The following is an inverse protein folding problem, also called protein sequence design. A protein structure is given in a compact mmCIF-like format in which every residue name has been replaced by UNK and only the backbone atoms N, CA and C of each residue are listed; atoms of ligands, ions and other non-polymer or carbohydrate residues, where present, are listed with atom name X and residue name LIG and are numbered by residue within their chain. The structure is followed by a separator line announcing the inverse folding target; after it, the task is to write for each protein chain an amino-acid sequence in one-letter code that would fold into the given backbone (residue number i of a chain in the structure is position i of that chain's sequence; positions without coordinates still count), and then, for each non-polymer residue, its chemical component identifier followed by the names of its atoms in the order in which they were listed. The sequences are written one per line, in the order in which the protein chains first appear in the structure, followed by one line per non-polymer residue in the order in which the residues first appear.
data_IF_733520748430
#
_entry.id   IF_733520748430
#
_cell.length_a   1.000
_cell.length_b   1.000
_cell.length_c   1.000
_cell.angle_alpha   90.00
_cell.angle_beta   90.00
_cell.angle_gamma   90.00
#
_symmetry.space_group_name_H-M   'P 1'
#
loop_
_entity.id
_entity.type
_entity.pdbx_description
1 polymer ?
#
# COMPACT_ATOMS: atom_id res chain seq x y z
N UNK A 1 -35.10 -12.04 24.57
CA UNK A 1 -34.45 -11.59 23.27
C UNK A 1 -34.28 -13.44 23.48
N UNK A 2 -34.63 -14.00 22.32
CA UNK A 2 -34.66 -15.49 22.45
C UNK A 2 -33.55 -16.02 22.54
N UNK A 3 -33.50 -17.74 22.77
CA UNK A 3 -31.70 -18.14 23.20
C UNK A 3 -30.84 -18.09 21.73
N UNK A 4 -31.32 -18.21 20.41
CA UNK A 4 -31.12 -18.08 19.15
C UNK A 4 -30.27 -16.43 18.91
N UNK A 5 -31.29 -15.86 19.23
CA UNK A 5 -30.64 -14.57 19.19
C UNK A 5 -29.44 -14.28 20.26
N UNK A 6 -29.36 -14.94 21.33
CA UNK A 6 -28.24 -14.53 22.38
C UNK A 6 -27.21 -15.57 21.90
N UNK A 7 -27.50 -16.54 21.44
CA UNK A 7 -26.08 -17.14 21.05
C UNK A 7 -25.44 -16.82 20.11
N UNK A 8 -26.40 -15.91 18.89
CA UNK A 8 -25.97 -15.18 17.69
C UNK A 8 -24.80 -13.93 18.15
N UNK A 9 -25.41 -13.30 18.87
CA UNK A 9 -25.25 -12.26 19.95
C UNK A 9 -23.45 -13.02 19.85
N UNK A 10 -23.42 -13.98 21.13
CA UNK A 10 -22.20 -13.99 21.37
C UNK A 10 -21.32 -14.72 20.82
N UNK A 11 -21.71 -15.69 19.50
CA UNK A 11 -20.88 -15.84 18.66
C UNK A 11 -20.29 -14.83 17.68
N UNK A 12 -21.63 -13.96 17.36
CA UNK A 12 -20.88 -12.51 16.80
C UNK A 12 -19.50 -11.90 17.03
N UNK A 13 -19.94 -11.81 18.58
CA UNK A 13 -18.54 -10.66 19.77
C UNK A 13 -17.33 -11.80 19.81
N UNK A 14 -17.31 -13.07 19.70
CA UNK A 14 -16.39 -14.34 20.19
C UNK A 14 -15.72 -13.93 18.49
N UNK A 15 -16.14 -14.06 17.64
CA UNK A 15 -15.72 -13.45 16.00
C UNK A 15 -14.58 -12.40 16.22
N UNK A 16 -15.45 -11.29 16.14
CA UNK A 16 -15.10 -9.98 16.03
C UNK A 16 -13.73 -10.17 17.39
N UNK A 17 -14.01 -10.70 18.30
CA UNK A 17 -12.72 -10.43 19.09
C UNK A 17 -11.40 -11.45 18.67
N UNK A 18 -11.65 -12.67 18.53
CA UNK A 18 -10.63 -13.56 17.75
C UNK A 18 -10.01 -12.94 16.26
N UNK A 19 -10.76 -12.13 15.41
CA UNK A 19 -10.45 -11.52 14.49
C UNK A 19 -10.03 -10.08 14.55
N UNK A 20 -10.26 -9.78 15.52
CA UNK A 20 -9.28 -8.38 15.92
C UNK A 20 -7.99 -8.84 16.50
N UNK A 21 -8.31 -9.77 17.21
CA UNK A 21 -6.42 -10.33 18.04
C UNK A 21 -5.60 -10.75 17.12
N UNK A 22 -5.80 -11.89 16.29
CA UNK A 22 -5.56 -12.89 15.26
C UNK A 22 -4.43 -12.36 14.55
N UNK A 23 -4.42 -10.93 14.20
CA UNK A 23 -3.45 -10.38 13.43
C UNK A 23 -1.95 -9.93 14.02
N UNK A 24 -2.82 -10.01 15.80
CA UNK A 24 -1.34 -9.17 16.10
C UNK A 24 -0.15 -10.48 16.90
N UNK A 25 -0.85 -11.69 16.12
CA UNK A 25 0.65 -12.83 15.97
C UNK A 25 1.53 -12.79 14.99
N UNK A 26 2.82 -13.38 15.58
CA UNK A 26 4.11 -12.86 14.47
C UNK A 26 4.38 -14.12 13.40
N UNK A 27 3.22 -14.67 13.46
CA UNK A 27 2.62 -16.15 12.74
C UNK A 27 2.47 -15.25 11.33
N UNK A 28 3.49 -15.65 10.18
CA UNK A 28 3.36 -15.07 8.96
C UNK A 28 2.39 -15.71 7.63
N UNK A 29 1.18 -16.31 8.27
CA UNK A 29 0.63 -16.93 7.24
C UNK A 29 -0.67 -15.94 6.88
N UNK A 30 -0.78 -16.21 5.85
CA UNK A 30 -2.58 -15.07 4.60
C UNK A 30 -3.39 -15.30 5.68
N UNK A 31 -3.67 -16.74 5.67
CA UNK A 31 -5.41 -16.32 6.22
C UNK A 31 -5.37 -15.43 8.09
N UNK A 32 -4.34 -15.36 8.58
CA UNK A 32 -3.81 -14.84 9.43
C UNK A 32 -4.19 -13.11 9.22
N UNK A 33 -3.45 -12.79 8.24
CA UNK A 33 -2.87 -11.52 8.12
C UNK A 33 -4.17 -11.15 7.16
N UNK A 34 -5.23 -12.13 6.13
CA UNK A 34 -6.54 -11.67 5.96
C UNK A 34 -7.50 -10.55 6.95
N UNK A 35 -7.21 -11.17 8.07
CA UNK A 35 -7.82 -10.33 9.47
C UNK A 35 -7.93 -8.97 9.60
N UNK A 36 -6.57 -8.85 9.16
CA UNK A 36 -5.99 -7.24 9.50
C UNK A 36 -6.82 -6.33 8.21
N UNK A 37 -7.23 -6.63 7.08
CA UNK A 37 -7.76 -6.06 6.43
C UNK A 37 -9.09 -5.62 6.52
N UNK A 38 -10.16 -6.43 7.00
CA UNK A 38 -10.75 -5.21 7.52
C UNK A 38 -11.74 -4.74 9.01
N UNK A 39 -10.86 -4.40 9.17
CA UNK A 39 -10.83 -3.47 10.44
C UNK A 39 -12.25 -2.00 10.56
N UNK A 40 -12.19 -1.34 9.55
CA UNK A 40 -12.97 -0.50 9.55
C UNK A 40 -14.76 -1.03 9.28
N UNK A 41 -14.45 -2.36 8.71
CA UNK A 41 -15.98 -3.33 9.02
C UNK A 41 -16.19 -3.65 10.19
N UNK A 42 -15.06 -4.59 11.00
CA UNK A 42 -15.07 -4.78 12.21
C UNK A 42 -15.71 -3.66 13.19
N UNK A 43 -14.86 -2.22 13.11
CA UNK A 43 -15.20 -1.25 14.10
C UNK A 43 -16.77 -1.11 13.88
N UNK A 44 -17.18 -0.96 12.96
CA UNK A 44 -18.63 -0.69 12.54
C UNK A 44 -19.50 -1.50 12.60
N UNK A 45 -19.44 -2.87 12.95
CA UNK A 45 -19.92 -4.08 13.04
C UNK A 45 -20.26 -4.44 14.55
N UNK A 46 -18.65 -3.84 15.26
CA UNK A 46 -18.35 -4.24 16.53
C UNK A 46 -19.72 -2.60 17.42
N UNK A 47 -19.43 -1.73 16.66
CA UNK A 47 -20.81 -0.74 17.23
C UNK A 47 -22.10 -1.06 16.92
N UNK A 48 -22.35 -1.71 16.25
CA UNK A 48 -23.55 -2.39 15.89
C UNK A 48 -23.96 -3.16 16.99
N UNK A 49 -23.53 -4.07 17.16
CA UNK A 49 -23.16 -5.65 18.53
C UNK A 49 -23.35 -5.00 19.72
N UNK A 50 -22.36 -3.53 19.82
CA UNK A 50 -22.24 -2.84 21.09
C UNK A 50 -23.65 -2.30 21.60
N UNK A 51 -24.53 -1.62 20.43
CA UNK A 51 -25.71 -1.03 20.59
C UNK A 51 -26.71 -1.87 21.12
N UNK A 52 -26.46 -3.12 20.28
CA UNK A 52 -27.76 -4.55 20.64
C UNK A 52 -27.66 -4.63 22.09
N UNK A 53 -26.56 -4.96 22.51
CA UNK A 53 -25.63 -5.47 23.84
C UNK A 53 -26.42 -4.56 24.97
N UNK A 54 -26.47 -3.26 24.97
CA UNK A 54 -26.72 -2.21 25.40
C UNK A 54 -28.21 -2.45 26.05
N UNK A 55 -29.01 -2.74 24.73
CA UNK A 55 -30.71 -2.58 24.76
C UNK A 55 -31.40 -3.94 24.78
N UNK A 56 -30.84 -4.91 24.65
CA UNK A 56 -30.99 -6.63 24.30
C UNK A 56 -30.57 -7.63 25.96
N UNK A 57 -29.30 -6.49 26.50
CA UNK A 57 -28.52 -7.84 27.16
C UNK A 57 -29.07 -7.09 28.89
N UNK A 58 -29.46 -7.96 29.49
CA UNK A 58 -29.42 -8.06 31.22
C UNK A 58 -28.45 -7.90 32.02
N UNK A 59 -28.03 -7.51 32.92
CA UNK A 59 -27.57 -8.22 34.19
C UNK A 59 -25.68 -8.10 33.87
N UNK A 60 -24.95 -8.80 34.37
CA UNK A 60 -23.87 -9.65 34.19
C UNK A 60 -23.67 -9.57 32.37
N UNK A 61 -24.46 -10.24 32.01
CA UNK A 61 -24.17 -10.41 30.42
C UNK A 61 -24.18 -9.16 29.59
N UNK A 62 -24.67 -8.28 29.80
CA UNK A 62 -24.63 -6.82 29.74
C UNK A 62 -23.49 -6.62 29.66
N UNK A 63 -22.74 -6.27 30.87
CA UNK A 63 -21.63 -6.08 31.07
C UNK A 63 -20.29 -6.79 30.53
N UNK A 64 -20.36 -7.67 30.51
CA UNK A 64 -19.64 -8.49 29.75
C UNK A 64 -19.49 -8.25 28.35
N UNK A 65 -20.73 -8.39 27.97
CA UNK A 65 -20.93 -8.16 26.01
C UNK A 65 -19.99 -6.52 26.02
N UNK A 66 -20.61 -5.57 26.86
CA UNK A 66 -20.14 -4.10 26.61
C UNK A 66 -19.19 -4.17 26.65
N UNK A 67 -18.19 -4.58 27.49
CA UNK A 67 -16.46 -4.66 27.74
C UNK A 67 -15.71 -5.23 26.58
N UNK A 68 -16.11 -6.53 25.97
CA UNK A 68 -15.90 -7.02 25.23
C UNK A 68 -16.05 -6.45 23.75
N UNK A 69 -17.22 -5.75 23.43
CA UNK A 69 -17.48 -5.21 22.21
C UNK A 69 -16.31 -4.24 22.62
N UNK A 70 -16.65 -3.35 23.64
CA UNK A 70 -15.92 -2.09 23.77
C UNK A 70 -14.47 -1.93 23.51
N UNK A 71 -14.23 -3.23 24.08
CA UNK A 71 -11.92 -3.77 23.59
C UNK A 71 -12.14 -3.50 22.13
N UNK A 72 -13.06 -4.45 21.19
CA UNK A 72 -13.03 -4.71 19.84
C UNK A 72 -13.16 -2.81 19.16
N UNK A 73 -14.01 -2.15 19.39
CA UNK A 73 -13.94 -1.12 19.04
C UNK A 73 -12.55 -0.17 19.35
N UNK A 74 -12.33 -0.12 20.83
CA UNK A 74 -10.99 0.85 21.00
C UNK A 74 -10.02 0.53 20.17
N UNK A 75 -9.81 -1.03 19.99
CA UNK A 75 -8.64 -1.57 18.98
C UNK A 75 -8.50 -1.30 18.09
N UNK A 76 -9.26 -1.43 17.24
CA UNK A 76 -9.88 -0.66 15.99
C UNK A 76 -9.70 0.69 15.40
N UNK A 77 -10.45 0.97 16.57
CA UNK A 77 -10.32 3.02 16.59
C UNK A 77 -8.71 3.14 16.66
N UNK A 78 -7.93 2.84 17.52
CA UNK A 78 -6.36 3.50 17.11
C UNK A 78 -5.82 2.97 16.07
N UNK A 79 -6.23 1.85 15.23
CA UNK A 79 -5.66 1.70 14.13
C UNK A 79 -6.22 2.69 13.09
N UNK A 80 -7.18 2.14 12.75
CA UNK A 80 -8.13 3.10 11.83
C UNK A 80 -7.69 4.90 11.70
N UNK A 81 -8.03 5.53 13.36
CA UNK A 81 -7.64 6.67 13.51
C UNK A 81 -6.43 7.44 13.02
N UNK A 82 -5.77 7.14 12.75
CA UNK A 82 -3.98 7.34 11.89
C UNK A 82 -4.62 8.03 10.87
N UNK A 83 -5.53 7.24 10.36
CA UNK A 83 -5.71 7.51 8.78
C UNK A 83 -7.02 8.30 8.72
N UNK A 84 -7.59 9.14 9.90
CA UNK A 84 -8.05 10.31 9.56
C UNK A 84 -7.96 11.87 9.75
N UNK A 85 -8.93 12.42 8.94
CA UNK A 85 -8.20 14.26 9.51
C UNK A 85 -8.45 14.37 10.99
N UNK A 86 -8.34 13.84 12.18
CA UNK A 86 -8.16 13.75 13.24
C UNK A 86 -7.04 13.71 13.94
N UNK A 87 -6.34 12.74 13.42
CA UNK A 87 -4.91 12.13 13.08
C UNK A 87 -4.12 12.96 13.27
N UNK A 88 -3.13 13.53 14.01
CA UNK A 88 -2.02 14.62 13.18
C UNK A 88 -1.02 14.10 11.99
N UNK A 89 -1.12 15.19 10.80
CA UNK A 89 -0.67 15.05 9.97
C UNK A 89 1.07 14.43 9.89
N UNK A 90 1.47 12.97 9.30
CA UNK A 90 2.95 12.84 9.19
C UNK A 90 3.48 13.53 8.41
N UNK A 91 3.72 13.58 6.93
CA UNK A 91 3.99 14.36 5.89
C UNK A 91 3.55 15.87 6.50
N UNK A 92 4.84 16.53 6.14
CA UNK A 92 4.92 18.61 5.75
C UNK A 92 4.48 18.24 4.22
N UNK A 93 2.92 19.60 4.36
CA UNK A 93 2.78 20.28 3.24
C UNK A 93 3.80 21.30 2.63
N UNK A 94 3.78 21.09 1.49
CA UNK A 94 4.71 22.06 0.66
C UNK A 94 4.13 23.36 0.78
N UNK A 95 5.06 23.91 1.32
CA UNK A 95 4.69 25.98 1.28
C UNK A 95 3.90 26.35 -0.36
N UNK A 96 3.47 27.48 -0.26
CA UNK A 96 2.95 28.12 -1.38
C UNK A 96 4.81 27.73 -2.35
N UNK A 97 5.07 28.53 -1.78
CA UNK A 97 6.71 29.05 -3.04
C UNK A 97 6.73 27.91 -3.21
N UNK A 98 6.96 26.43 -2.45
CA UNK A 98 7.52 25.12 -2.89
C UNK A 98 6.29 24.38 -4.06
N UNK A 99 5.15 25.02 -3.91
CA UNK A 99 4.11 24.55 -4.72
C UNK A 99 4.45 25.53 -6.16
N UNK A 100 5.09 26.59 -6.26
CA UNK A 100 5.23 27.25 -7.26
C UNK A 100 6.30 26.92 -8.32
N UNK A 101 7.44 26.26 -7.78
CA UNK A 101 8.91 25.73 -8.34
C UNK A 101 8.64 24.53 -9.04
N UNK A 102 8.14 24.69 -10.33
CA UNK A 102 7.78 23.36 -11.30
C UNK A 102 9.22 22.49 -11.06
N UNK A 103 10.42 22.99 -11.38
CA UNK A 103 11.70 22.58 -11.13
C UNK A 103 11.65 21.65 -10.70
N UNK A 104 11.65 21.79 -9.23
CA UNK A 104 11.64 20.63 -7.97
C UNK A 104 10.07 19.62 -7.86
N UNK A 105 9.04 20.32 -8.36
CA UNK A 105 7.58 19.52 -8.32
C UNK A 105 7.88 17.95 -9.62
N UNK A 106 7.40 17.04 -8.74
CA UNK A 106 6.73 15.72 -9.69
C UNK A 106 5.73 15.14 -8.98
N UNK A 107 4.77 15.03 -9.96
CA UNK A 107 3.48 13.93 -9.88
C UNK A 107 3.62 12.85 -10.53
N UNK A 108 3.00 11.77 -9.96
CA UNK A 108 3.44 10.60 -10.20
C UNK A 108 1.68 9.96 -10.27
N UNK A 109 1.36 9.04 -11.07
CA UNK A 109 0.31 8.14 -10.84
C UNK A 109 1.02 6.81 -10.88
N UNK A 110 0.15 5.64 -10.17
CA UNK A 110 0.37 4.74 -9.97
C UNK A 110 -0.82 3.63 -10.01
N UNK A 111 -1.08 2.66 -10.85
CA UNK A 111 -2.25 1.58 -11.04
C UNK A 111 -1.76 0.36 -11.39
N UNK A 112 -2.57 0.11 -10.28
CA UNK A 112 -2.79 -1.86 -10.65
C UNK A 112 -3.76 -1.72 -11.53
N UNK A 113 -3.64 -2.68 -13.00
CA UNK A 113 -4.25 -2.30 -14.10
C UNK A 113 -5.30 -3.63 -14.11
N UNK A 114 -4.69 -4.33 -13.25
CA UNK A 114 -5.24 -6.00 -13.63
C UNK A 114 -5.51 -6.43 -14.78
N UNK A 115 -4.40 -7.37 -14.92
CA UNK A 115 -3.88 -8.03 -16.83
C UNK A 115 -5.67 -8.17 -17.40
N UNK A 116 -6.20 -8.94 -17.08
CA UNK A 116 -7.50 -9.08 -17.82
C UNK A 116 -8.46 -8.58 -17.89
N UNK A 117 -8.01 -7.05 -16.90
CA UNK A 117 -8.89 -6.08 -17.93
C UNK A 117 -8.21 -4.89 -19.06
N UNK A 118 -9.29 -4.77 -20.39
CA UNK A 118 -8.71 -4.48 -21.52
C UNK A 118 -8.96 -2.70 -21.94
N UNK A 119 -9.72 -1.97 -21.17
CA UNK A 119 -9.83 -0.90 -20.73
C UNK A 119 -8.56 0.31 -21.01
N UNK A 120 -8.13 -0.21 -21.93
CA UNK A 120 -7.00 0.57 -22.09
C UNK A 120 -7.17 2.27 -22.29
N UNK A 121 -8.24 2.46 -23.11
CA UNK A 121 -8.57 3.89 -22.77
C UNK A 121 -8.96 4.78 -21.65
N UNK A 122 -9.44 4.02 -20.53
CA UNK A 122 -9.39 4.84 -19.27
C UNK A 122 -8.21 5.17 -18.44
N UNK A 123 -7.63 4.38 -18.59
CA UNK A 123 -6.12 4.78 -18.11
C UNK A 123 -4.96 5.94 -18.84
N UNK A 124 -5.31 5.84 -19.77
CA UNK A 124 -4.75 6.42 -21.49
C UNK A 124 -4.96 7.85 -21.03
N UNK A 125 -6.75 7.42 -20.83
CA UNK A 125 -7.12 9.17 -20.89
C UNK A 125 -6.89 10.03 -19.17
N UNK A 126 -6.82 9.29 -18.35
CA UNK A 126 -6.56 9.39 -16.64
C UNK A 126 -5.15 10.30 -17.26
N UNK A 127 -3.82 9.75 -17.80
CA UNK A 127 -3.01 10.26 -17.92
C UNK A 127 -2.67 11.38 -18.69
N UNK A 128 -3.64 11.34 -19.88
CA UNK A 128 -3.37 12.58 -20.82
C UNK A 128 -4.64 13.73 -20.43
N UNK A 129 -4.99 13.88 -18.94
CA UNK A 129 -5.92 14.58 -18.37
C UNK A 129 -5.35 15.31 -17.42
N UNK A 130 -4.40 14.10 -16.52
CA UNK A 130 -3.92 14.62 -15.50
C UNK A 130 -2.37 15.07 -15.39
N UNK A 131 -1.71 14.51 -16.72
CA UNK A 131 -0.22 14.92 -17.43
C UNK A 131 0.94 14.57 -16.16
N UNK A 132 1.05 13.86 -15.79
CA UNK A 132 1.50 13.35 -14.51
C UNK A 132 3.00 13.64 -15.37
N UNK A 133 4.50 13.51 -14.27
CA UNK A 133 5.72 13.76 -14.74
C UNK A 133 6.14 12.35 -15.08
N UNK A 134 5.76 11.56 -14.35
CA UNK A 134 6.09 9.74 -14.03
C UNK A 134 4.72 9.14 -13.72
N UNK A 135 4.28 7.90 -14.78
CA UNK A 135 3.23 7.16 -14.90
C UNK A 135 3.71 5.55 -14.43
N UNK A 136 3.12 5.16 -13.84
CA UNK A 136 3.49 3.86 -13.51
C UNK A 136 2.12 2.38 -14.07
N UNK A 137 1.83 1.47 -14.53
CA UNK A 137 0.60 0.38 -14.13
C UNK A 137 1.63 -1.15 -14.02
N UNK A 138 1.27 -1.56 -13.21
CA UNK A 138 1.51 -3.15 -12.61
C UNK A 138 0.04 -3.90 -13.43
N UNK A 139 0.33 -4.92 -13.27
CA UNK A 139 -0.26 -6.22 -14.19
C UNK A 139 -0.30 -5.82 -15.23
N UNK A 140 0.69 -5.67 -15.98
CA UNK A 140 0.62 -5.75 -17.46
C UNK A 140 1.21 -6.45 -18.04
N UNK A 141 0.39 -6.88 -19.18
CA UNK A 141 1.21 -7.98 -20.44
C UNK A 141 1.49 -6.92 -21.47
N UNK A 142 2.04 -7.81 -22.53
CA UNK A 142 2.68 -6.56 -23.79
C UNK A 142 1.34 -6.31 -24.19
N UNK A 143 0.34 -6.88 -24.41
CA UNK A 143 -0.95 -5.89 -24.87
C UNK A 143 -1.57 -4.54 -23.86
N UNK A 144 -1.00 -4.33 -22.98
CA UNK A 144 -1.29 -3.20 -21.95
C UNK A 144 0.08 -2.49 -22.75
N UNK A 145 1.15 -2.99 -22.68
CA UNK A 145 2.39 -2.26 -22.48
C UNK A 145 2.51 -1.26 -24.41
N UNK A 146 1.75 -2.03 -24.73
CA UNK A 146 1.49 -1.68 -26.61
C UNK A 146 0.86 -0.74 -26.59
N UNK A 147 -0.38 -0.58 -26.04
CA UNK A 147 -1.50 0.10 -26.06
C UNK A 147 -1.39 1.64 -25.36
N UNK A 148 -0.65 1.09 -23.90
CA UNK A 148 0.36 3.02 -23.69
C UNK A 148 1.16 3.48 -24.20
N UNK A 149 2.31 2.58 -25.06
CA UNK A 149 3.09 2.99 -25.88
C UNK A 149 2.59 3.43 -26.92
N UNK A 150 1.51 2.96 -27.59
CA UNK A 150 1.10 3.40 -29.15
C UNK A 150 0.56 4.89 -28.64
N UNK A 151 -0.10 5.25 -27.55
CA UNK A 151 -0.94 6.27 -27.08
C UNK A 151 -0.48 7.23 -26.71
N UNK A 152 0.96 7.34 -26.07
CA UNK A 152 2.20 8.10 -24.63
C UNK A 152 3.11 7.94 -24.94
N UNK A 153 3.84 7.35 -26.04
CA UNK A 153 5.12 7.61 -26.14
C UNK A 153 5.80 9.48 -26.81
N UNK A 154 4.75 9.68 -27.14
CA UNK A 154 5.30 11.43 -27.66
C UNK A 154 4.83 12.23 -26.55
N UNK A 155 4.70 11.75 -25.32
CA UNK A 155 4.43 12.00 -24.33
C UNK A 155 5.14 11.98 -22.74
N UNK A 156 6.32 10.88 -23.20
CA UNK A 156 7.11 10.52 -22.05
C UNK A 156 8.03 9.83 -23.04
N UNK A 157 9.53 10.38 -22.39
CA UNK A 157 10.51 10.14 -23.38
C UNK A 157 11.31 8.92 -22.94
N UNK A 158 10.85 8.85 -20.99
CA UNK A 158 11.73 7.31 -20.97
C UNK A 158 10.96 6.66 -20.60
N UNK A 159 11.10 5.00 -20.58
CA UNK A 159 10.24 3.70 -20.33
C UNK A 159 11.34 2.54 -19.93
N UNK A 160 10.47 2.12 -19.00
CA UNK A 160 10.94 0.58 -18.54
C UNK A 160 9.79 -0.12 -18.79
N UNK A 161 9.91 -1.21 -19.96
CA UNK A 161 9.20 -2.12 -19.52
C UNK A 161 9.69 -3.35 -19.14
N UNK A 162 9.05 -3.83 -18.69
CA UNK A 162 8.77 -5.62 -18.23
C UNK A 162 7.31 -5.71 -18.43
N UNK A 163 6.77 -6.06 -19.28
CA UNK A 163 5.70 -6.96 -19.69
C UNK A 163 5.79 -8.54 -19.01
N UNK A 164 4.74 -9.32 -18.89
CA UNK A 164 4.67 -10.57 -18.00
C UNK A 164 3.34 -11.22 -18.73
N UNK A 165 3.38 -12.24 -19.05
CA UNK A 165 2.17 -13.49 -18.86
C UNK A 165 1.54 -13.92 -17.75
N UNK A 166 1.77 -12.92 -16.57
CA UNK A 166 1.64 -12.98 -15.27
C UNK A 166 0.75 -11.95 -14.35
N UNK A 167 0.58 -11.92 -13.12
CA UNK A 167 0.27 -10.56 -12.67
C UNK A 167 1.37 -10.00 -12.33
N UNK A 168 2.58 -9.50 -12.75
CA UNK A 168 3.18 -9.61 -11.77
C UNK A 168 4.29 -8.30 -13.09
N UNK A 169 4.12 -8.01 -14.60
CA UNK A 169 4.49 -7.46 -15.38
C UNK A 169 4.10 -5.98 -14.76
N UNK A 170 5.23 -4.90 -15.18
CA UNK A 170 4.93 -3.31 -14.52
C UNK A 170 5.54 -2.72 -15.89
N UNK A 171 5.12 -1.48 -15.91
CA UNK A 171 5.53 -0.57 -16.77
C UNK A 171 5.95 0.71 -16.65
N UNK A 172 6.75 1.55 -16.28
CA UNK A 172 7.20 2.78 -15.96
C UNK A 172 7.38 3.88 -17.46
N UNK A 173 6.91 4.88 -17.27
CA UNK A 173 6.75 5.92 -18.02
C UNK A 173 7.08 7.35 -17.40
N UNK A 174 8.11 8.06 -17.93
CA UNK A 174 8.83 9.13 -17.32
C UNK A 174 8.90 10.06 -18.18
N UNK A 175 8.78 11.55 -17.67
CA UNK A 175 9.41 13.09 -18.58
C UNK A 175 10.71 13.17 -17.86
N UNK A 176 10.69 13.11 -16.68
CA UNK A 176 12.11 13.43 -16.44
C UNK A 176 12.98 12.35 -16.57
N UNK A 177 14.34 12.53 -16.92
CA UNK A 177 15.64 11.85 -17.34
C UNK A 177 15.76 10.31 -16.11
N UNK A 178 15.80 9.34 -16.55
CA UNK A 178 15.89 8.28 -15.93
C UNK A 178 17.40 7.63 -16.14
N UNK A 179 17.99 7.15 -15.05
CA UNK A 179 19.36 6.99 -15.13
C UNK A 179 19.61 6.02 -13.64
N UNK A 180 20.77 5.16 -14.10
CA UNK A 180 20.92 3.67 -13.18
C UNK A 180 20.05 3.22 -12.55
N UNK A 181 18.99 2.93 -13.93
CA UNK A 181 17.96 1.70 -14.20
C UNK A 181 18.06 0.42 -14.04
N UNK A 182 17.40 -0.10 -13.02
CA UNK A 182 17.80 -1.47 -12.52
C UNK A 182 16.25 -2.39 -12.23
N UNK A 183 15.81 -3.24 -13.28
CA UNK A 183 14.60 -4.66 -13.00
C UNK A 183 15.53 -5.01 -12.45
N UNK A 184 14.86 -5.31 -11.19
CA UNK A 184 15.31 -6.60 -10.17
C UNK A 184 14.34 -7.53 -9.09
N UNK A 185 14.79 -8.77 -9.66
CA UNK A 185 13.31 -9.96 -8.57
C UNK A 185 14.92 -9.98 -7.46
N UNK A 186 14.38 -9.00 -6.30
CA UNK A 186 14.84 -9.06 -5.02
C UNK A 186 14.58 -10.19 -4.21
N UNK A 187 13.66 -11.02 -4.13
CA UNK A 187 13.77 -12.34 -2.83
C UNK A 187 13.07 -13.26 -3.86
N UNK A 188 11.85 -13.03 -4.96
CA UNK A 188 10.93 -14.51 -5.21
C UNK A 188 11.37 -14.22 -6.91
N UNK A 189 11.53 -15.51 -7.17
CA UNK A 189 12.10 -15.42 -9.35
C UNK A 189 10.26 -15.44 -9.57
N UNK A 190 10.63 -14.09 -11.03
CA UNK A 190 9.35 -13.57 -11.57
C UNK A 190 8.99 -12.74 -10.89
N UNK A 191 9.03 -12.48 -9.90
CA UNK A 191 8.29 -11.13 -9.14
C UNK A 191 9.71 -9.93 -9.24
N UNK A 192 9.05 -8.94 -10.76
CA UNK A 192 10.20 -8.00 -10.35
C UNK A 192 10.26 -6.70 -9.76
N UNK A 193 10.89 -5.64 -9.44
CA UNK A 193 10.90 -4.52 -9.26
C UNK A 193 11.70 -3.66 -9.89
N UNK A 194 11.12 -2.56 -10.00
CA UNK A 194 12.10 -1.56 -10.47
C UNK A 194 12.79 -0.68 -9.58
N UNK A 195 14.29 -0.50 -9.72
CA UNK A 195 14.84 1.19 -8.84
C UNK A 195 15.69 1.37 -9.93
N UNK A 196 15.12 2.92 -10.28
CA UNK A 196 16.03 4.13 -10.80
C UNK A 196 16.29 5.42 -9.78
N UNK A 197 17.36 6.00 -10.95
CA UNK A 197 17.43 7.42 -10.26
C UNK A 197 16.32 8.19 -11.31
N UNK A 198 16.07 9.28 -10.64
CA UNK A 198 15.07 10.39 -11.41
C UNK A 198 15.98 11.59 -11.27
N UNK A 199 16.28 12.30 -12.24
CA UNK A 199 16.67 13.74 -12.44
C UNK A 199 15.52 14.40 -12.77
N UNK A 200 15.62 15.58 -11.80
CA UNK A 200 14.50 16.69 -11.94
C UNK A 200 15.51 18.21 -12.56
N UNK A 201 14.25 18.90 -12.78
CA UNK A 201 15.06 20.30 -13.83
C UNK A 201 15.96 20.60 -13.31
N UNK A 202 15.64 21.15 -11.59
CA UNK A 202 16.43 21.79 -10.57
C UNK A 202 18.07 21.28 -10.55
N UNK A 203 18.26 20.20 -11.35
CA UNK A 203 19.50 19.23 -11.04
C UNK A 203 19.77 18.31 -9.86
N UNK A 204 18.50 18.63 -8.72
CA UNK A 204 18.48 17.19 -7.72
C UNK A 204 18.03 16.01 -8.51
N UNK A 205 18.80 14.68 -7.53
CA UNK A 205 17.76 13.74 -8.03
C UNK A 205 17.56 12.68 -7.03
N UNK A 206 16.51 12.15 -7.18
CA UNK A 206 15.66 11.17 -6.16
C UNK A 206 15.93 9.78 -6.51
N UNK A 207 15.60 8.78 -5.39
CA UNK A 207 15.82 7.23 -5.88
C UNK A 207 14.01 6.84 -5.72
N UNK A 208 13.61 6.53 -7.03
CA UNK A 208 12.51 5.86 -7.09
C UNK A 208 12.35 4.09 -7.03
N UNK A 209 11.22 3.79 -6.46
CA UNK A 209 11.42 2.32 -6.34
C UNK A 209 9.72 2.02 -6.40
N UNK A 210 9.66 0.57 -7.63
CA UNK A 210 8.15 0.35 -8.04
C UNK A 210 8.65 -1.31 -7.72
N UNK A 211 6.78 -1.63 -6.89
CA UNK A 211 7.47 -2.69 -6.62
C UNK A 211 5.76 -3.22 -6.56
N UNK A 212 5.78 -4.98 -6.82
CA UNK A 212 4.30 -5.55 -6.22
C UNK A 212 4.69 -6.54 -5.86
N UNK A 213 5.17 -7.08 -4.57
CA UNK A 213 5.20 -8.35 -3.78
C UNK A 213 4.18 -9.17 -4.05
N UNK A 214 4.06 -10.55 -3.63
CA UNK A 214 2.79 -11.28 -3.59
C UNK A 214 1.74 -11.30 -2.86
N UNK A 215 0.78 -11.55 -3.32
CA UNK A 215 -0.22 -11.22 -2.44
C UNK A 215 -0.58 -12.05 -1.38
N UNK A 216 -1.16 -11.78 -0.64
CA UNK A 216 -1.50 -12.51 0.89
C UNK A 216 -2.74 -13.36 0.60
N UNK A 217 -2.45 -15.31 0.54
CA UNK A 217 -3.04 -15.64 0.26
C UNK A 217 -3.65 -16.97 1.39
N UNK A 218 -5.15 -16.89 1.65
CA UNK A 218 -5.32 -18.00 2.61
C UNK A 218 -4.41 -19.09 3.05
N UNK A 219 -4.22 -19.51 1.57
CA UNK A 219 -3.14 -20.82 1.53
C UNK A 219 -1.83 -20.95 1.88
N UNK A 220 -1.31 -19.94 2.13
CA UNK A 220 0.02 -19.40 1.83
C UNK A 220 1.07 -18.96 3.01
N UNK A 221 1.95 -19.07 2.99
CA UNK A 221 2.58 -18.10 4.51
C UNK A 221 2.90 -16.81 3.45
N UNK A 222 3.25 -15.55 3.98
CA UNK A 222 3.29 -14.28 3.80
C UNK A 222 4.74 -13.89 3.60
N UNK A 223 6.07 -14.62 3.89
CA UNK A 223 6.99 -14.38 3.83
C UNK A 223 8.20 -13.58 2.64
N UNK A 224 7.36 -14.76 1.26
CA UNK A 224 8.11 -13.73 0.23
C UNK A 224 7.94 -12.03 0.40
N UNK A 225 6.48 -11.92 0.34
CA UNK A 225 5.79 -10.38 0.08
C UNK A 225 6.67 -9.45 1.69
N UNK A 226 6.58 -9.51 2.83
CA UNK A 226 6.93 -9.57 3.97
C UNK A 226 8.59 -9.09 4.06
N UNK A 227 9.15 -9.58 3.13
CA UNK A 227 10.61 -9.75 3.25
C UNK A 227 10.95 -9.10 2.20
N UNK A 228 10.30 -8.88 1.27
CA UNK A 228 10.78 -8.37 -0.31
C UNK A 228 10.51 -6.67 -0.17
N UNK A 229 9.86 -6.15 0.98
CA UNK A 229 9.11 -5.08 1.27
C UNK A 229 9.80 -4.18 2.11
N UNK A 230 10.71 -5.50 3.35
CA UNK A 230 11.47 -5.14 4.13
C UNK A 230 13.41 -4.75 3.75
N UNK A 231 13.59 -5.70 2.60
CA UNK A 231 14.52 -4.97 1.94
C UNK A 231 14.81 -4.02 0.93
N UNK A 232 13.68 -3.81 0.78
CA UNK A 232 13.82 -2.15 0.34
C UNK A 232 13.47 -1.42 1.04
N UNK A 233 13.27 -1.31 2.16
CA UNK A 233 13.07 -0.40 3.31
C UNK A 233 14.47 -0.55 3.76
N UNK A 234 15.54 -1.02 3.47
CA UNK A 234 16.77 -0.87 4.15
C UNK A 234 17.66 -0.58 3.26
N UNK A 235 16.82 -0.63 1.93
CA UNK A 235 17.82 0.06 0.76
C UNK A 235 17.59 0.82 0.68
N UNK A 236 16.52 1.62 0.35
CA UNK A 236 15.80 3.06 0.87
C UNK A 236 17.00 3.71 1.98
N UNK A 237 16.83 3.02 3.00
CA UNK A 237 17.38 3.83 4.14
C UNK A 237 18.99 4.17 3.90
N UNK A 238 19.49 3.26 3.29
CA UNK A 238 20.85 3.03 3.11
C UNK A 238 21.43 4.13 1.65
N UNK A 239 20.91 4.20 0.66
CA UNK A 239 20.67 5.34 -0.70
C UNK A 239 21.33 6.33 0.39
N UNK A 240 22.08 6.99 -0.15
CA UNK A 240 22.19 8.38 -0.20
C UNK A 240 21.08 9.98 -0.45
N UNK A 241 20.49 8.77 -1.33
CA UNK A 241 19.52 9.90 -2.48
C UNK A 241 17.95 10.07 -1.81
N UNK A 242 17.47 11.11 -1.33
CA UNK A 242 16.04 11.12 -1.02
C UNK A 242 15.38 10.20 -1.63
N UNK A 243 14.51 9.25 -1.34
CA UNK A 243 13.71 8.32 -2.11
C UNK A 243 11.95 8.53 -1.70
N UNK A 244 11.31 7.55 -3.02
CA UNK A 244 10.44 7.39 -2.87
C UNK A 244 9.76 6.02 -3.26
N UNK A 245 9.07 5.21 -2.79
CA UNK A 245 8.63 3.55 -2.82
C UNK A 245 6.76 3.64 -3.09
N UNK A 246 7.20 2.93 -4.24
CA UNK A 246 5.62 3.12 -4.77
C UNK A 246 4.92 1.61 -5.31
N UNK A 247 3.52 1.24 -5.44
CA UNK A 247 3.46 0.45 -5.85
C UNK A 247 2.10 -0.35 -4.87
N UNK A 248 1.87 -1.47 -5.45
CA UNK A 248 0.76 -2.17 -4.91
C UNK A 248 1.55 -3.51 -3.74
N UNK A 249 1.90 -2.86 -2.41
CA UNK A 249 1.91 -3.88 -1.78
C UNK A 249 1.55 -4.70 -1.07
N UNK A 250 0.42 -5.19 -1.78
CA UNK A 250 -0.58 -6.20 -1.06
C UNK A 250 -0.87 -6.74 0.09
N UNK A 251 -0.83 -5.08 0.96
CA UNK A 251 -1.06 -4.92 2.58
C UNK A 251 -1.41 -3.72 2.81
N UNK A 252 -2.28 -4.01 3.92
CA UNK A 252 -3.17 -2.68 4.69
C UNK A 252 -2.40 -1.50 4.79
N UNK A 253 -2.12 -0.54 5.18
CA UNK A 253 -1.90 0.96 5.68
C UNK A 253 -1.35 0.95 7.44
N UNK A 254 -2.40 -0.17 7.94
CA UNK A 254 -2.26 -0.42 9.78
C UNK A 254 -1.66 -1.28 9.51
N UNK A 255 -1.00 -2.25 9.03
CA UNK A 255 -0.15 -3.83 8.70
C UNK A 255 0.86 -3.35 9.64
N UNK A 256 1.23 -4.67 10.29
CA UNK A 256 2.26 -5.06 11.16
C UNK A 256 3.84 -4.76 9.97
N UNK A 257 3.65 -5.12 8.84
CA UNK A 257 4.41 -5.21 7.73
C UNK A 257 4.86 -3.59 7.17
N UNK A 258 3.60 -3.00 6.99
CA UNK A 258 4.06 -1.72 7.19
C UNK A 258 4.60 -1.13 7.87
N UNK A 259 4.18 -1.07 8.92
CA UNK A 259 4.55 -0.31 10.47
C UNK A 259 6.23 -0.83 10.42
N UNK A 260 6.57 -2.17 9.88
CA UNK A 260 8.20 -2.52 9.95
C UNK A 260 8.90 -1.44 8.78
N UNK A 261 8.21 -1.38 7.60
CA UNK A 261 8.70 -0.58 6.67
C UNK A 261 9.03 0.57 6.95
N UNK A 262 8.19 1.47 7.16
CA UNK A 262 8.33 2.87 7.59
C UNK A 262 9.74 2.67 8.47
N UNK A 263 10.00 1.48 9.79
CA UNK A 263 10.82 1.89 10.66
C UNK A 263 12.11 1.24 10.46
N UNK A 264 12.56 0.64 9.43
CA UNK A 264 13.65 0.01 8.66
C UNK A 264 14.05 0.96 7.78
N UNK A 265 12.82 1.90 6.67
CA UNK A 265 13.63 2.75 6.08
C UNK A 265 13.45 4.72 6.34
N UNK A 266 12.52 4.89 6.96
CA UNK A 266 12.39 6.47 8.13
C UNK A 266 11.27 6.52 7.12
N UNK A 267 10.54 6.30 5.90
CA UNK A 267 9.87 6.72 5.07
C UNK A 267 8.14 7.30 5.89
N UNK A 268 7.86 8.49 4.98
CA UNK A 268 6.66 8.96 5.53
C UNK A 268 5.39 8.37 4.77
N UNK A 269 4.43 8.31 5.52
CA UNK A 269 3.62 7.50 4.68
C UNK A 269 2.41 9.08 4.53
N UNK A 270 2.06 9.46 2.98
CA UNK A 270 1.41 11.03 3.09
C UNK A 270 0.00 10.83 3.70
N UNK A 271 -0.45 9.55 3.57
CA UNK A 271 -1.67 9.58 3.83
C UNK A 271 -2.68 9.55 5.82
N UNK A 272 -1.34 9.22 6.42
CA UNK A 272 -1.67 9.99 7.80
C UNK A 272 -2.12 10.93 7.79
N UNK A 273 -3.05 11.31 8.69
CA UNK A 273 -3.50 12.17 9.44
C UNK A 273 -4.65 12.81 7.95
N UNK A 274 -4.45 12.02 7.28
CA UNK A 274 -5.38 12.80 5.94
C UNK A 274 -6.62 11.74 5.66
N UNK A 275 -6.34 10.38 5.61
CA UNK A 275 -7.49 9.63 4.91
C UNK A 275 -6.77 8.25 4.41
N UNK A 276 -7.65 7.21 4.49
CA UNK A 276 -7.52 5.71 4.29
C UNK A 276 -6.91 5.64 2.17
N UNK A 277 -7.67 6.74 1.86
CA UNK A 277 -7.14 6.75 -0.02
C UNK A 277 -7.56 5.05 -0.27
N UNK A 278 -8.27 4.25 0.20
CA UNK A 278 -8.82 3.24 -0.28
C UNK A 278 -8.90 2.60 -1.82
N UNK A 279 -7.65 1.84 -2.53
CA UNK A 279 -8.09 1.68 -3.67
C UNK A 279 -8.40 0.22 -3.83
N UNK A 280 -8.53 -0.73 -3.55
CA UNK A 280 -9.07 -2.07 -3.56
C UNK A 280 -10.16 -2.36 -2.88
N UNK A 281 -11.06 -2.85 -2.91
CA UNK A 281 -11.57 -3.57 -4.27
C UNK A 281 -12.73 -2.48 -4.82
N UNK A 282 -12.26 -1.67 -5.59
CA UNK A 282 -12.92 -0.57 -6.81
C UNK A 282 -14.30 -1.24 -6.87
N UNK A 283 -14.50 -2.48 -7.51
CA UNK A 283 -15.86 -2.59 -7.55
C UNK A 283 -16.82 -2.52 -6.41
N UNK A 284 -16.21 -3.15 -4.89
CA UNK A 284 -17.29 -3.05 -4.02
C UNK A 284 -16.87 -2.36 -2.99
N UNK A 285 -18.06 -1.31 -3.06
CA UNK A 285 -18.11 -0.68 -1.93
C UNK A 285 -17.45 -0.92 -0.76
N UNK A 286 -18.07 -1.81 0.00
CA UNK A 286 -17.56 -2.15 1.27
C UNK A 286 -17.03 -2.70 1.68
N UNK A 287 -15.96 -2.95 0.83
CA UNK A 287 -14.73 -4.15 0.91
C UNK A 287 -13.37 -3.23 0.51
N UNK A 288 -13.11 -2.20 0.68
CA UNK A 288 -12.49 -1.34 0.12
C UNK A 288 -11.44 -0.99 1.84
N UNK A 289 -10.11 -1.12 1.01
CA UNK A 289 -8.54 -1.09 1.43
C UNK A 289 -7.65 -0.35 0.96
N UNK A 290 -6.72 0.17 1.59
CA UNK A 290 -5.26 1.26 0.80
C UNK A 290 -4.59 -0.02 0.67
N UNK A 291 -4.53 -0.40 -0.86
CA UNK A 291 -3.63 -1.62 -0.94
C UNK A 291 -2.54 -1.18 -1.90
N UNK A 292 -2.32 0.00 -2.44
CA UNK A 292 -1.62 0.96 -2.72
C UNK A 292 -1.00 2.06 -2.33
N UNK A 293 0.27 2.06 -2.19
CA UNK A 293 1.28 2.83 -1.05
C UNK A 293 2.19 3.76 -1.95
N UNK A 294 2.26 4.58 -1.52
CA UNK A 294 3.73 5.65 -1.41
C UNK A 294 3.96 6.26 -0.36
N UNK A 295 5.00 5.63 -0.23
CA UNK A 295 6.40 5.93 1.18
C UNK A 295 7.38 7.27 0.27
N UNK A 296 7.49 8.10 1.08
CA UNK A 296 8.45 9.48 0.64
C UNK A 296 9.54 9.59 1.63
N UNK A 297 10.53 10.09 1.25
CA UNK A 297 11.16 10.83 1.82
C UNK A 297 10.96 12.09 2.97
N UNK A 298 11.44 12.33 3.95
CA UNK A 298 11.05 13.52 4.74
C UNK A 298 11.86 14.82 3.87
N UNK A 299 12.68 14.37 2.66
CA UNK A 299 13.06 15.94 1.82
C UNK A 299 11.70 16.24 0.89
N UNK A 300 10.59 15.32 0.51
CA UNK A 300 9.52 15.68 -0.38
C UNK A 300 8.21 16.41 0.76
N UNK A 301 7.87 17.53 0.15
CA UNK A 301 7.15 17.87 0.42
C UNK A 301 5.27 17.67 -0.27
N UNK A 302 4.62 17.19 0.59
CA UNK A 302 3.16 17.51 -0.02
C UNK A 302 2.59 18.29 -0.45
N UNK A 303 1.87 17.70 -2.14
CA UNK A 303 1.01 19.00 -2.65
C UNK A 303 -0.13 18.26 -3.12
N UNK A 304 -0.20 17.17 -3.58
CA UNK A 304 -1.72 16.34 -3.22
C UNK A 304 -1.39 14.92 -3.56
N UNK A 305 -2.50 14.36 -2.60
CA UNK A 305 -3.15 13.46 -2.47
C UNK A 305 -4.21 12.89 -3.25
N UNK A 306 -4.21 11.65 -4.06
CA UNK A 306 -5.64 12.11 -4.71
C UNK A 306 -5.45 10.49 -5.29
N UNK A 307 -7.20 9.64 -4.81
CA UNK A 307 -7.57 8.42 -5.41
C UNK A 307 -8.22 9.00 -6.55
N UNK A 308 -7.96 8.37 -7.94
CA UNK A 308 -8.05 8.80 -9.18
C UNK A 308 -10.04 7.65 -9.66
N UNK A 309 -10.55 8.26 -10.44
CA UNK A 309 -11.74 7.32 -11.18
C UNK A 309 -10.92 5.83 -11.45
N UNK A 310 -11.83 4.91 -11.67
CA UNK A 310 -11.82 3.76 -11.87
C UNK A 310 -11.83 3.45 -13.09
N UNK A 311 -10.07 2.88 -13.51
CA UNK A 311 -10.49 2.57 -14.87
C UNK A 311 -10.44 1.15 -15.56
N UNK A 312 -11.55 0.78 -14.86
CA UNK A 312 -12.00 -0.82 -15.06
C UNK A 312 -11.51 -1.65 -14.71
N UNK A 313 -10.13 -1.70 -13.44
CA UNK A 313 -9.49 -2.35 -12.64
C UNK A 313 -10.37 -2.79 -11.65
N UNK A 314 -9.76 -3.58 -10.73
CA UNK A 314 -10.33 -3.80 -9.30
C UNK A 314 -9.63 -3.00 -8.23
N UNK A 315 -8.34 -2.32 -8.91
CA UNK A 315 -7.62 -1.30 -7.88
C UNK A 315 -7.96 0.36 -8.64
N UNK A 316 -8.48 0.96 -7.68
CA UNK A 316 -8.25 2.89 -7.94
C UNK A 316 -7.14 3.05 -8.55
N UNK A 317 -6.10 4.18 -9.23
CA UNK A 317 -5.34 4.56 -9.60
C UNK A 317 -5.19 5.52 -8.39
N UNK A 318 -3.83 5.97 -8.16
CA UNK A 318 -3.51 6.85 -7.18
C UNK A 318 -2.29 8.17 -7.66
N UNK A 319 -2.58 9.58 -7.02
CA UNK A 319 -2.28 10.22 -7.69
C UNK A 319 -1.37 10.96 -6.54
N UNK A 320 -0.24 11.18 -6.96
CA UNK A 320 0.60 12.08 -5.55
C UNK A 320 1.43 13.00 -6.33
N UNK A 321 1.43 14.27 -5.74
CA UNK A 321 2.33 15.21 -6.12
C UNK A 321 3.12 15.58 -5.04
N UNK A 322 4.71 16.33 -5.56
CA UNK A 322 5.61 16.33 -4.33
C UNK A 322 6.44 17.55 -4.65
N UNK A 323 6.98 18.64 -3.70
CA UNK A 323 8.22 19.60 -3.94
C UNK A 323 9.18 19.20 -3.15
N UNK A 324 10.47 18.60 -3.71
CA UNK A 324 11.38 18.17 -3.71
C UNK A 324 12.53 19.29 -2.54
N UNK A 325 12.82 19.34 -1.38
CA UNK A 325 13.27 20.21 -0.55
C UNK A 325 14.46 20.04 -0.24
N UNK A 326 15.77 20.90 -0.14
CA UNK A 326 17.34 20.78 0.18
C UNK A 326 16.89 20.48 1.75
N UNK A 327 16.09 19.98 2.80
CA UNK A 327 15.75 19.70 3.51
C UNK A 327 15.04 18.88 3.69
N UNK A 328 15.25 18.09 5.37
CA UNK A 328 14.11 16.98 5.99
C UNK A 328 13.21 17.34 6.53
N UNK A 329 12.19 16.91 6.48
CA UNK A 329 10.88 17.69 7.71
C UNK A 329 10.06 16.89 7.72
N UNK A 330 9.73 16.38 9.07
CA UNK A 330 8.67 15.92 9.16
C UNK A 330 7.75 15.98 10.63
N UNK A 331 6.44 16.12 10.12
CA UNK A 331 6.03 16.39 12.07
C UNK A 331 5.98 15.82 13.08
N UNK A 332 6.26 14.66 12.77
CA UNK A 332 7.22 13.52 13.50
C UNK A 332 8.13 11.94 12.64
N UNK A 333 8.48 11.31 12.86
CA UNK A 333 9.19 10.30 12.56
C UNK A 333 8.91 8.54 12.31
N UNK A 334 8.20 8.16 12.39
CA UNK A 334 8.35 6.71 12.36
C UNK A 334 9.12 6.38 13.37
N UNK A 335 9.01 4.93 14.50
CA UNK A 335 9.77 4.85 15.26
C UNK A 335 11.06 3.73 14.56
N UNK A 336 12.27 4.00 15.07
CA UNK A 336 13.38 3.05 14.58
C UNK A 336 12.81 1.59 14.52
N UNK A 337 13.60 0.65 13.91
CA UNK A 337 13.62 -0.51 14.13
C UNK A 337 14.17 -1.04 14.75
N UNK A 338 13.67 -2.04 15.71
CA UNK A 338 15.02 -2.68 16.89
C UNK A 338 15.58 -3.73 16.02
N UNK A 339 16.57 -4.21 16.95
CA UNK A 339 17.46 -5.16 16.51
C UNK A 339 16.78 -6.04 16.14
N UNK A 340 15.92 -6.97 17.08
CA UNK A 340 15.02 -7.87 16.55
C UNK A 340 13.68 -7.79 15.45
N UNK A 341 13.90 -6.57 15.34
CA UNK A 341 13.41 -6.83 14.10
C UNK A 341 13.59 -7.18 12.67
N UNK A 342 15.17 -6.39 12.91
CA UNK A 342 16.16 -6.61 11.87
C UNK A 342 16.58 -7.65 11.52
N UNK A 343 16.85 -8.55 12.48
CA UNK A 343 17.23 -10.04 12.76
C UNK A 343 16.14 -10.88 12.32
N UNK A 344 14.73 -10.67 12.70
CA UNK A 344 13.70 -11.28 12.12
C UNK A 344 13.67 -10.83 10.54
N UNK A 345 13.71 -9.90 10.14
CA UNK A 345 14.03 -9.88 8.55
C UNK A 345 14.73 -10.47 7.70
N UNK A 346 15.95 -10.59 8.81
CA UNK A 346 17.16 -11.36 7.70
C UNK A 346 16.51 -12.74 8.06
N UNK A 347 16.03 -13.45 8.66
CA UNK A 347 15.84 -14.67 9.24
C UNK A 347 14.73 -15.55 7.86
N UNK A 348 13.49 -14.07 7.53
CA UNK A 348 12.46 -14.44 6.84
C UNK A 348 13.00 -14.37 5.62
N UNK A 349 14.19 -13.30 5.04
CA UNK A 349 14.86 -13.56 4.04
C UNK A 349 15.65 -14.57 3.32
N UNK A 350 16.72 -14.94 4.58
CA UNK A 350 17.10 -16.47 4.60
C UNK A 350 16.64 -17.39 4.40
N UNK A 351 15.19 -17.93 4.74
CA UNK A 351 14.23 -18.82 4.44
C UNK A 351 13.13 -18.60 2.78
N UNK A 352 13.55 -17.31 3.03
CA UNK A 352 12.32 -17.48 1.29
C UNK A 352 13.54 -17.81 0.25
N UNK A 353 14.83 -17.26 0.13
CA UNK A 353 15.85 -17.57 -0.36
C UNK A 353 16.10 -18.88 -0.55
N UNK A 354 15.50 -19.58 0.20
CA UNK A 354 16.08 -21.23 0.35
C UNK A 354 14.63 -21.98 -0.06
N UNK A 355 13.63 -21.63 0.05
CA UNK A 355 12.21 -21.82 -0.60
C UNK A 355 12.31 -22.00 -2.34
N UNK A 356 12.27 -23.25 -2.74
CA UNK A 356 12.11 -23.66 -3.80
C UNK A 356 10.40 -23.70 -4.18
N UNK A 357 10.10 -22.73 -4.55
CA UNK A 357 8.79 -22.65 -5.26
C UNK A 357 8.59 -21.43 -6.58
N UNK A 358 7.71 -21.73 -7.00
CA UNK A 358 6.91 -20.60 -7.98
C UNK A 358 6.27 -19.19 -7.12
N UNK A 359 6.15 -17.68 -7.74
CA UNK A 359 5.51 -17.19 -6.91
C UNK A 359 4.10 -17.15 -7.07
N UNK A 360 3.59 -16.91 -6.46
CA UNK A 360 1.80 -16.68 -5.52
C UNK A 360 1.24 -15.93 -6.93
N UNK A 361 0.14 -16.64 -7.37
CA UNK A 361 -0.57 -15.51 -8.51
C UNK A 361 -0.04 -15.78 -10.37
N UNK A 362 0.99 -16.56 -10.36
CA UNK A 362 1.24 -16.64 -11.59
C UNK A 362 0.75 -17.27 -12.56
N UNK A 363 -0.29 -17.75 -11.96
CA UNK A 363 -1.86 -18.59 -13.16
C UNK A 363 -3.13 -17.76 -12.47
N UNK A 364 -3.08 -16.76 -12.02
CA UNK A 364 -4.41 -16.11 -12.17
C UNK A 364 -5.06 -15.32 -13.59
N UNK A 365 -3.84 -15.10 -14.38
CA UNK A 365 -4.14 -14.59 -15.13
C UNK A 365 -4.03 -15.79 -16.84
N UNK A 366 -4.14 -16.58 -16.49
CA UNK A 366 -4.06 -17.94 -17.42
C UNK A 366 -5.35 -17.79 -17.61
N UNK A 367 -6.00 -17.41 -18.26
CA UNK A 367 -7.49 -17.76 -19.62
C UNK A 367 -7.89 -18.29 -20.15
#
# INVERSE_FOLDING_TARGET
MTIFLISLYWFTVGFLVVATLVPFSKIPHGAIRSFAFPREQFFVLALVIFAIGLFFLDGQQRIVGLIATGSVIVVNAIYIAKFTPLWRTQSVDATPEEREDDSRRVTLIASNVKQSNRDYAKLINLIKTEKPDIATALEVDAAWVDALYSALKDDFQHWVKVDQENSYGMVLMSRLPLDETEVRELLVEGVPSIRTRVRMDSGQAWRLYIVHPEPPVPYHDTKGRDGEIALIGMEAKKDPLPSIVTGDLNDVAWSTTTRRFQALSGLLDPRIGRGFYNTFHAGVALARWPLDHLFHDPEFRLIRLARMPNVGSDHFPILFSFALSDTAKAHYLPEASTEEEREDVKEIVEDERKADREAIGTDWEKG
#
